data_IF_636425654084
#
_entry.id   IF_636425654084
#
_cell.length_a   1.000
_cell.length_b   1.000
_cell.length_c   1.000
_cell.angle_alpha   90.00
_cell.angle_beta   90.00
_cell.angle_gamma   90.00
#
_symmetry.space_group_name_H-M   'P 1'
#
loop_
_entity.id
_entity.type
_entity.pdbx_description
1 polymer ?
#
# COMPACT_ATOMS: atom_id res chain seq x y z
N UNK A 1 10.72 -11.79 17.72
CA UNK A 1 10.07 -11.05 17.56
C UNK A 1 9.65 -9.83 19.01
N UNK A 2 10.60 -9.51 20.01
CA UNK A 2 10.48 -9.09 21.34
C UNK A 2 11.02 -7.34 20.84
N UNK A 3 11.83 -7.11 19.61
CA UNK A 3 12.69 -5.75 19.47
C UNK A 3 11.65 -4.93 18.89
N UNK A 4 9.95 -5.37 18.02
CA UNK A 4 9.62 -4.48 17.13
C UNK A 4 8.65 -3.70 18.20
N UNK A 5 8.50 -2.54 18.04
CA UNK A 5 7.19 -2.31 18.50
C UNK A 5 6.25 -1.90 17.46
N UNK A 6 5.16 -2.57 17.25
CA UNK A 6 3.64 -2.81 17.38
C UNK A 6 3.14 -1.60 17.18
N UNK A 7 2.28 -0.63 16.78
CA UNK A 7 0.88 0.43 16.82
C UNK A 7 -0.18 -0.30 16.05
N UNK A 8 -1.47 -0.35 17.01
CA UNK A 8 -2.51 -0.86 16.11
C UNK A 8 -3.50 0.17 16.55
N UNK A 9 -3.88 0.79 15.25
CA UNK A 9 -4.79 1.72 15.35
C UNK A 9 -6.56 1.35 15.00
N UNK A 10 -6.73 2.09 16.03
CA UNK A 10 -8.80 2.14 15.49
C UNK A 10 -9.18 3.20 15.57
N UNK A 11 -10.00 3.71 14.62
CA UNK A 11 -10.46 5.08 14.91
C UNK A 11 -12.14 4.57 14.76
N UNK A 12 -12.83 4.44 15.78
CA UNK A 12 -14.21 5.04 16.24
C UNK A 12 -14.45 5.87 14.85
N UNK A 13 -15.64 5.48 14.30
CA UNK A 13 -16.48 6.28 13.42
C UNK A 13 -17.40 7.42 13.95
N UNK A 14 -16.96 7.98 15.41
CA UNK A 14 -17.93 9.08 16.20
C UNK A 14 -17.90 10.68 15.36
N UNK A 15 -19.70 10.19 15.20
CA UNK A 15 -19.62 11.97 14.38
C UNK A 15 -19.06 13.14 15.37
N UNK A 16 -18.49 12.84 16.77
CA UNK A 16 -18.67 13.49 17.88
C UNK A 16 -17.16 14.14 18.55
N UNK A 17 -16.32 13.85 18.08
CA UNK A 17 -14.80 14.20 18.65
C UNK A 17 -14.18 15.24 17.71
N UNK A 18 -14.47 16.50 18.18
CA UNK A 18 -13.62 17.67 17.85
C UNK A 18 -12.27 17.87 18.85
N UNK A 19 -11.02 17.73 18.50
CA UNK A 19 -10.06 18.03 18.53
C UNK A 19 -8.56 17.36 17.84
N UNK A 20 -7.52 17.87 17.08
CA UNK A 20 -6.86 17.53 16.39
C UNK A 20 -5.95 17.13 17.11
N UNK A 21 -5.41 15.50 17.11
CA UNK A 21 -4.62 14.95 15.98
C UNK A 21 -5.14 13.54 15.70
N UNK A 22 -6.67 13.41 15.87
CA UNK A 22 -7.55 12.18 15.63
C UNK A 22 -7.81 12.30 13.99
N UNK A 23 -7.72 13.47 12.91
CA UNK A 23 -8.15 13.78 11.73
C UNK A 23 -7.16 13.25 10.89
N UNK A 24 -5.78 12.39 11.07
CA UNK A 24 -5.10 12.72 10.43
C UNK A 24 -5.09 11.15 9.71
N UNK A 25 -5.80 10.03 10.39
CA UNK A 25 -5.80 8.80 9.89
C UNK A 25 -7.05 8.32 9.94
N UNK A 26 -8.25 8.91 9.68
CA UNK A 26 -9.34 8.82 9.32
C UNK A 26 -9.56 7.50 7.92
N UNK A 27 -10.64 6.66 7.99
CA UNK A 27 -10.71 5.54 6.24
C UNK A 27 -10.86 6.70 5.45
N UNK A 28 -11.10 7.87 5.43
CA UNK A 28 -11.53 8.56 4.68
C UNK A 28 -10.17 9.45 3.85
N UNK A 29 -9.12 9.24 4.14
CA UNK A 29 -7.68 9.87 3.70
C UNK A 29 -7.02 8.50 3.54
N UNK A 30 -6.51 8.41 2.11
CA UNK A 30 -6.35 7.48 1.08
C UNK A 30 -4.39 7.11 1.77
N UNK A 31 -3.77 8.21 2.51
CA UNK A 31 -2.59 8.11 2.98
C UNK A 31 -2.95 8.18 4.66
N UNK A 32 -2.53 7.47 5.25
CA UNK A 32 -2.49 7.54 6.83
C UNK A 32 -0.86 7.84 7.19
N UNK A 33 -1.34 9.23 8.05
CA UNK A 33 0.23 10.12 8.56
C UNK A 33 1.04 9.21 9.14
N UNK A 34 0.75 8.44 10.05
CA UNK A 34 1.09 7.60 10.96
C UNK A 34 1.72 6.74 10.23
N UNK A 35 1.46 6.04 9.30
CA UNK A 35 2.75 5.47 8.62
C UNK A 35 4.19 5.89 8.50
N UNK A 36 3.75 7.34 7.80
CA UNK A 36 4.67 7.83 6.52
C UNK A 36 5.77 8.57 8.46
N UNK A 37 4.56 9.28 9.55
CA UNK A 37 5.61 9.99 10.59
C UNK A 37 5.92 9.10 11.28
N UNK A 38 5.66 7.56 11.47
CA UNK A 38 6.73 7.17 12.25
C UNK A 38 7.10 5.81 11.85
N UNK A 39 8.31 5.79 10.75
CA UNK A 39 8.19 4.71 9.92
C UNK A 39 8.70 3.94 10.56
N UNK A 40 9.47 4.10 11.67
CA UNK A 40 10.03 2.61 12.46
C UNK A 40 9.32 1.58 13.12
N UNK A 41 8.25 1.98 13.43
CA UNK A 41 6.73 1.15 13.77
C UNK A 41 6.03 0.77 13.07
N UNK A 42 5.64 -0.42 13.35
CA UNK A 42 4.75 -1.41 12.37
C UNK A 42 3.30 -0.72 12.68
N UNK A 43 2.91 -0.53 11.83
CA UNK A 43 1.32 -0.09 11.63
C UNK A 43 0.39 -1.46 11.65
N UNK A 44 -0.53 -1.78 12.15
CA UNK A 44 -1.76 -2.60 11.93
C UNK A 44 -2.77 -1.61 12.27
N UNK A 45 -3.79 -1.68 11.03
CA UNK A 45 -4.71 -1.30 10.62
C UNK A 45 -6.13 -2.12 10.88
N UNK A 46 -7.05 -1.70 11.74
CA UNK A 46 -8.12 -2.34 12.23
C UNK A 46 -9.58 -1.49 10.72
N UNK A 47 -10.17 -2.13 10.28
CA UNK A 47 -10.58 -1.73 9.47
C UNK A 47 -12.18 -1.03 10.34
N UNK A 48 -12.90 -2.63 10.92
CA UNK A 48 -14.02 -1.91 11.89
C UNK A 48 -13.93 -2.98 13.02
N UNK A 49 -14.12 -2.45 14.08
CA UNK A 49 -14.02 -3.61 15.67
C UNK A 49 -15.95 -4.07 15.81
N UNK A 50 -15.73 -5.60 16.11
CA UNK A 50 -16.83 -6.60 16.37
C UNK A 50 -18.00 -6.35 15.09
N UNK A 51 -17.74 -6.19 13.99
CA UNK A 51 -18.60 -5.83 12.93
C UNK A 51 -18.21 -7.07 11.74
N UNK A 52 -18.78 -7.23 10.75
CA UNK A 52 -18.35 -7.71 9.47
C UNK A 52 -17.88 -6.85 8.90
N UNK A 53 -16.49 -6.70 7.84
CA UNK A 53 -16.33 -6.04 6.77
C UNK A 53 -16.42 -6.52 5.59
N UNK A 54 -17.52 -7.25 5.32
CA UNK A 54 -18.05 -8.21 4.15
C UNK A 54 -17.16 -7.99 2.69
N UNK A 55 -17.58 -7.03 1.63
CA UNK A 55 -17.02 -6.90 0.53
C UNK A 55 -15.98 -5.97 0.75
N UNK A 56 -15.39 -4.99 1.35
CA UNK A 56 -14.98 -3.98 1.86
C UNK A 56 -13.20 -3.87 1.20
N UNK A 57 -13.03 -4.35 -0.25
CA UNK A 57 -11.93 -4.29 -0.90
C UNK A 57 -11.04 -2.90 -1.11
N UNK A 58 -12.28 -2.01 -0.89
CA UNK A 58 -11.36 -0.52 -0.75
C UNK A 58 -10.40 0.01 0.45
N UNK A 59 -10.55 -0.27 1.77
CA UNK A 59 -9.84 -0.34 2.77
C UNK A 59 -8.65 -1.33 3.17
N UNK A 60 -9.19 -2.20 2.42
CA UNK A 60 -8.08 -3.18 2.51
C UNK A 60 -7.01 -2.90 1.38
N UNK A 61 -7.12 -2.56 0.40
CA UNK A 61 -6.35 -1.44 -0.81
C UNK A 61 -5.42 -0.44 -0.49
N UNK A 62 -5.84 0.36 0.41
CA UNK A 62 -5.45 1.27 1.31
C UNK A 62 -4.49 1.12 2.18
N UNK A 63 -4.86 0.50 3.22
CA UNK A 63 -3.76 -0.61 4.29
C UNK A 63 -3.03 -1.08 3.33
N UNK A 64 -3.40 -1.90 2.29
CA UNK A 64 -1.59 -2.32 1.55
C UNK A 64 -1.22 -1.24 0.93
N UNK A 65 -1.54 0.39 0.10
CA UNK A 65 -1.13 1.42 -0.68
C UNK A 65 0.01 1.82 0.38
N UNK A 66 -0.83 2.01 2.25
CA UNK A 66 -0.04 2.48 2.75
C UNK A 66 1.55 1.47 3.58
N UNK A 67 1.41 0.10 2.79
CA UNK A 67 2.70 -0.56 3.27
C UNK A 67 2.21 -1.02 5.00
N UNK A 68 1.20 -1.05 5.01
CA UNK A 68 0.65 -1.33 6.70
C UNK A 68 0.15 -2.82 6.83
N UNK A 69 0.54 -3.16 8.03
CA UNK A 69 -0.54 -4.59 8.54
C UNK A 69 -2.12 -4.93 8.61
N UNK A 70 -2.96 -5.41 8.13
CA UNK A 70 -3.94 -5.55 8.87
C UNK A 70 -4.32 -6.50 10.00
N UNK A 71 -5.09 -5.86 10.58
CA UNK A 71 -5.58 -6.81 11.92
C UNK A 71 -6.89 -7.59 11.48
N UNK A 72 -6.73 -8.47 11.75
CA UNK A 72 -8.24 -9.26 11.19
C UNK A 72 -8.62 -9.97 12.78
N UNK A 73 -9.99 -9.63 12.91
CA UNK A 73 -11.28 -9.52 14.22
C UNK A 73 -11.83 -10.97 13.57
N UNK A 74 -12.60 -11.73 14.65
CA UNK A 74 -13.18 -12.68 14.48
C UNK A 74 -12.89 -14.22 13.73
N UNK A 75 -13.97 -14.37 13.12
CA UNK A 75 -13.83 -16.36 12.38
C UNK A 75 -13.43 -15.43 10.81
N UNK A 76 -11.93 -16.03 9.93
CA UNK A 76 -11.90 -15.67 8.67
C UNK A 76 -12.52 -16.77 7.89
N UNK A 77 -13.28 -17.75 8.36
CA UNK A 77 -13.96 -18.61 7.95
C UNK A 77 -15.52 -18.05 7.48
N UNK A 78 -16.16 -17.51 8.12
CA UNK A 78 -17.79 -16.86 7.93
C UNK A 78 -17.32 -15.62 6.74
N UNK A 79 -18.19 -16.32 5.93
CA UNK A 79 -18.75 -15.25 4.95
C UNK A 79 -19.32 -14.10 4.91
N UNK A 80 -19.90 -13.99 6.13
CA UNK A 80 -20.59 -12.70 6.57
C UNK A 80 -19.46 -11.73 7.28
N UNK A 81 -18.14 -12.12 7.77
CA UNK A 81 -16.73 -11.46 8.23
C UNK A 81 -15.98 -10.88 6.89
N UNK A 82 -15.69 -12.22 6.06
CA UNK A 82 -14.65 -11.91 5.03
C UNK A 82 -15.38 -12.51 3.80
N UNK A 83 -15.68 -11.83 2.81
CA UNK A 83 -16.18 -12.16 1.49
C UNK A 83 -15.03 -12.75 0.69
N UNK A 84 -15.27 -14.12 -0.20
CA UNK A 84 -13.94 -14.98 -0.71
C UNK A 84 -13.63 -13.48 -1.73
N UNK A 85 -13.60 -12.96 -2.15
CA UNK A 85 -12.86 -11.43 -2.91
C UNK A 85 -12.20 -10.89 -1.73
N UNK A 86 -12.28 -10.38 -0.78
CA UNK A 86 -11.51 -9.77 0.34
C UNK A 86 -10.77 -10.99 1.29
N UNK A 87 -10.80 -12.23 1.24
CA UNK A 87 -9.69 -13.28 1.67
C UNK A 87 -8.82 -13.25 0.52
N UNK A 88 -9.10 -13.40 -1.06
CA UNK A 88 -8.00 -13.55 -1.51
C UNK A 88 -7.44 -12.32 -1.71
N UNK A 89 -7.86 -11.12 -1.60
CA UNK A 89 -7.12 -9.69 -1.33
C UNK A 89 -6.32 -9.59 -0.30
N UNK A 90 -6.20 -9.78 0.73
CA UNK A 90 -5.77 -10.26 1.95
C UNK A 90 -4.52 -11.33 2.12
N UNK A 91 -4.67 -11.92 1.41
CA UNK A 91 -4.15 -13.41 1.16
C UNK A 91 -2.83 -12.64 0.43
N UNK A 92 -3.03 -11.99 -0.88
CA UNK A 92 -2.23 -11.44 -1.60
C UNK A 92 -1.49 -10.86 -1.21
N UNK A 93 -2.18 -9.19 -0.56
CA UNK A 93 -1.28 -8.45 0.37
C UNK A 93 -0.22 -8.81 1.54
N UNK A 94 -0.92 -9.84 2.11
CA UNK A 94 -0.05 -10.33 3.25
C UNK A 94 1.05 -11.07 2.90
N UNK A 95 1.34 -11.84 1.41
CA UNK A 95 2.42 -12.70 1.01
C UNK A 95 3.27 -11.71 0.53
N UNK A 96 2.95 -10.75 -0.37
CA UNK A 96 3.86 -9.45 -0.96
C UNK A 96 4.10 -9.04 0.07
N UNK A 97 3.69 -8.34 1.21
CA UNK A 97 4.08 -7.50 3.01
C UNK A 97 4.90 -8.41 3.04
N UNK A 98 4.65 -9.90 3.34
CA UNK A 98 5.63 -10.42 4.15
C UNK A 98 6.72 -10.88 3.30
N UNK A 99 6.76 -10.71 2.22
CA UNK A 99 7.91 -11.48 1.10
C UNK A 99 9.00 -10.29 1.13
N UNK A 100 8.41 -9.02 1.01
CA UNK A 100 9.30 -7.58 1.28
C UNK A 100 9.27 -6.99 2.36
N UNK A 101 9.12 -7.37 3.45
CA UNK A 101 9.00 -7.42 4.67
C UNK A 101 10.10 -6.31 5.11
N UNK A 102 11.58 -6.65 4.91
CA UNK A 102 12.94 -5.97 5.22
C UNK A 102 12.79 -4.86 4.65
N UNK A 103 11.94 -4.46 3.47
CA UNK A 103 11.86 -2.96 2.85
C UNK A 103 10.40 -2.31 3.44
N UNK A 104 9.09 -2.98 3.69
CA UNK A 104 8.40 -2.12 3.91
C UNK A 104 8.52 -1.63 5.64
N UNK A 105 9.57 -2.62 6.33
CA UNK A 105 9.54 -1.79 7.41
C UNK A 105 10.69 -0.83 7.47
N UNK A 106 11.02 -0.06 6.43
CA UNK A 106 12.52 0.99 6.41
C UNK A 106 11.80 2.06 7.07
N UNK A 107 12.76 2.98 7.34
CA UNK A 107 12.63 4.42 7.48
C UNK A 107 12.52 5.38 6.91
N UNK A 108 13.24 4.79 5.31
CA UNK A 108 12.94 5.77 4.22
C UNK A 108 11.65 5.44 3.42
N UNK A 109 11.07 6.22 3.87
CA UNK A 109 9.45 5.84 3.33
C UNK A 109 8.89 7.16 2.95
N UNK A 110 8.55 7.87 1.39
CA UNK A 110 8.24 9.10 1.37
C UNK A 110 6.85 8.58 0.62
N UNK A 111 6.11 9.33 1.13
CA UNK A 111 4.67 9.27 0.58
C UNK A 111 3.63 10.14 -0.99
N UNK A 112 3.22 9.67 -1.56
CA UNK A 112 2.86 10.53 -2.88
C UNK A 112 3.71 11.25 -3.58
N UNK A 113 4.53 10.30 -3.99
CA UNK A 113 5.72 10.39 -4.96
C UNK A 113 5.11 10.86 -6.21
N UNK A 114 5.63 11.72 -7.14
CA UNK A 114 5.21 12.21 -8.07
C UNK A 114 5.47 10.87 -9.02
N UNK A 115 3.89 10.87 -9.91
CA UNK A 115 4.06 10.29 -11.20
C UNK A 115 2.91 11.04 -11.67
N UNK A 116 3.25 10.65 -13.52
CA UNK A 116 2.06 11.58 -14.43
C UNK A 116 0.98 11.29 -14.38
N UNK A 117 0.21 10.85 -13.22
CA UNK A 117 -1.54 10.85 -12.89
C UNK A 117 -2.07 11.70 -12.30
N UNK A 118 -3.08 12.06 -12.43
CA UNK A 118 -4.02 12.67 -11.25
C UNK A 118 -4.93 11.55 -10.65
N UNK A 119 -5.05 10.36 -11.37
CA UNK A 119 -5.75 9.44 -10.95
C UNK A 119 -5.29 8.39 -10.05
N UNK A 120 -3.94 8.31 -10.22
CA UNK A 120 -3.09 7.73 -9.53
C UNK A 120 -2.24 8.23 -8.61
N UNK A 121 -2.03 7.41 -7.38
CA UNK A 121 -0.69 8.03 -6.66
C UNK A 121 -0.46 7.08 -5.91
N UNK A 122 1.07 7.01 -5.69
CA UNK A 122 2.05 6.26 -5.32
C UNK A 122 2.92 6.64 -4.00
N UNK A 123 3.26 5.61 -3.58
CA UNK A 123 4.10 5.89 -1.79
C UNK A 123 5.67 4.97 -2.59
N UNK A 124 6.49 5.87 -1.53
CA UNK A 124 8.22 4.89 -2.20
C UNK A 124 8.78 4.51 -0.75
N UNK A 125 8.87 3.25 -0.62
CA UNK A 125 9.43 2.72 0.31
C UNK A 125 10.93 1.76 0.06
N UNK A 126 12.37 2.32 0.50
CA UNK A 126 13.43 2.45 -0.17
C UNK A 126 14.20 1.31 1.16
N UNK A 127 15.22 0.53 0.89
CA UNK A 127 16.24 0.07 1.52
C UNK A 127 17.13 -0.23 0.49
N UNK A 128 18.36 0.10 1.13
CA UNK A 128 19.60 0.19 0.74
C UNK A 128 19.42 0.22 -1.16
N UNK A 129 20.39 -0.27 -1.86
CA UNK A 129 19.51 -0.30 -3.53
C UNK A 129 18.32 -0.91 -3.69
N UNK A 130 17.54 -1.02 -3.03
CA UNK A 130 16.14 -1.59 -3.19
C UNK A 130 15.22 -0.63 -2.91
N UNK A 131 13.94 -0.79 -3.83
CA UNK A 131 12.58 0.21 -3.78
C UNK A 131 11.62 -0.41 -3.87
N UNK A 132 10.43 -0.20 -3.29
CA UNK A 132 8.92 -0.33 -3.78
C UNK A 132 8.28 0.86 -3.74
N UNK A 133 7.43 0.62 -5.08
CA UNK A 133 6.52 1.81 -4.89
C UNK A 133 5.24 1.19 -4.65
N UNK A 134 4.41 1.73 -4.58
CA UNK A 134 2.57 1.14 -4.09
C UNK A 134 2.18 1.90 -4.74
N UNK A 135 1.09 1.36 -5.34
CA UNK A 135 0.33 2.66 -6.24
C UNK A 135 -1.08 2.30 -5.75
N UNK A 136 -1.98 3.56 -5.81
CA UNK A 136 -3.62 3.15 -5.54
C UNK A 136 -4.18 3.71 -7.10
N UNK A 137 -5.06 3.32 -7.39
CA UNK A 137 -6.45 3.95 -8.32
C UNK A 137 -7.26 4.66 -7.82
N UNK A 138 -7.45 6.37 -7.82
CA UNK A 138 -8.75 6.75 -6.74
C UNK A 138 -9.61 6.89 -7.24
N UNK A 139 -10.31 6.63 -9.14
CA UNK A 139 -11.07 6.67 -9.45
C UNK A 139 -11.78 5.57 -9.84
N UNK A 140 -13.01 5.96 -10.43
CA UNK A 140 -13.90 4.57 -11.19
C UNK A 140 -13.85 4.10 -11.81
N UNK A 141 -12.34 4.38 -13.30
CA UNK A 141 -12.10 4.17 -14.57
C UNK A 141 -10.45 3.59 -14.10
N UNK A 142 -10.21 3.02 -15.03
CA UNK A 142 -9.33 2.44 -15.12
C UNK A 142 -8.03 3.37 -16.00
N UNK A 143 -7.03 3.33 -15.09
CA UNK A 143 -6.09 4.53 -15.54
C UNK A 143 -4.65 4.35 -15.57
N UNK A 144 -3.37 4.99 -16.05
CA UNK A 144 -2.47 4.75 -16.29
C UNK A 144 -1.08 5.87 -15.53
N UNK A 145 -0.09 5.66 -15.71
CA UNK A 145 0.98 6.28 -15.27
C UNK A 145 2.23 5.40 -15.71
N UNK A 146 3.02 6.70 -15.54
CA UNK A 146 4.74 5.77 -15.91
C UNK A 146 5.40 6.25 -14.70
N UNK A 147 6.20 5.13 -14.30
CA UNK A 147 6.97 5.49 -12.82
C UNK A 147 8.63 5.70 -13.53
N UNK A 148 8.97 6.38 -13.47
CA UNK A 148 10.95 6.57 -13.07
C UNK A 148 10.99 5.56 -12.62
N UNK A 149 12.26 4.78 -13.08
CA UNK A 149 12.72 3.56 -12.53
C UNK A 149 14.26 4.02 -12.40
N UNK A 150 15.16 5.41 -12.73
CA UNK A 150 16.10 5.69 -12.43
C UNK A 150 16.98 5.44 -13.72
N UNK A 151 18.09 5.51 -13.80
CA UNK A 151 19.13 4.68 -14.63
C UNK A 151 18.73 3.69 -15.34
N UNK A 152 19.65 3.81 -16.59
CA UNK A 152 19.48 2.59 -17.69
C UNK A 152 20.11 1.49 -16.72
N UNK A 153 19.63 0.01 -17.04
CA UNK A 153 20.39 -0.95 -16.36
C UNK A 153 19.26 -1.63 -14.83
N UNK A 154 18.75 -0.58 -14.66
CA UNK A 154 18.17 -1.53 -13.16
C UNK A 154 16.82 -2.37 -13.72
N UNK A 155 16.60 -3.58 -12.65
CA UNK A 155 15.97 -4.70 -12.78
C UNK A 155 15.00 -4.05 -11.87
N UNK A 156 13.16 -4.32 -12.30
CA UNK A 156 12.30 -3.76 -12.54
C UNK A 156 11.00 -4.83 -12.71
N UNK A 157 10.52 -4.86 -11.43
CA UNK A 157 9.75 -6.58 -11.57
C UNK A 157 7.88 -5.68 -11.07
N UNK A 158 7.02 -6.06 -11.22
CA UNK A 158 5.96 -5.58 -10.99
C UNK A 158 5.19 -7.14 -10.29
N UNK A 159 5.25 -7.07 -9.18
CA UNK A 159 5.00 -7.74 -8.04
C UNK A 159 4.38 -8.09 -7.38
N UNK A 160 2.95 -7.09 -8.15
CA UNK A 160 1.88 -7.31 -7.99
C UNK A 160 1.04 -8.45 -8.47
N UNK A 161 1.89 -8.32 -9.96
CA UNK A 161 1.22 -9.15 -11.26
C UNK A 161 2.26 -10.29 -11.50
N UNK A 162 3.33 -10.74 -10.34
CA UNK A 162 4.39 -11.66 -10.61
C UNK A 162 5.01 -11.60 -11.91
N UNK A 163 5.89 -10.45 -12.57
CA UNK A 163 6.14 -10.19 -13.68
C UNK A 163 7.60 -9.39 -13.98
N UNK A 164 8.47 -9.71 -14.73
CA UNK A 164 9.38 -8.61 -14.82
C UNK A 164 9.02 -7.46 -15.70
N UNK A 165 9.24 -6.33 -15.43
CA UNK A 165 8.57 -5.37 -16.14
C UNK A 165 9.25 -4.51 -17.46
N UNK A 166 8.77 -4.38 -18.01
CA UNK A 166 9.84 -3.63 -20.04
C UNK A 166 10.25 -2.17 -19.27
N UNK A 167 10.94 -1.71 -19.24
CA UNK A 167 11.43 -0.73 -18.71
C UNK A 167 11.86 -0.10 -20.35
N UNK A 168 11.32 1.48 -20.48
CA UNK A 168 11.00 1.97 -21.46
C UNK A 168 12.42 2.97 -21.49
N UNK A 169 13.38 3.33 -22.14
CA UNK A 169 14.41 4.12 -22.08
C UNK A 169 14.45 5.36 -22.55
N UNK A 170 14.15 6.36 -22.12
CA UNK A 170 14.47 7.95 -22.72
C UNK A 170 15.71 8.66 -21.89
N UNK A 171 16.14 9.21 -22.97
CA UNK A 171 17.33 10.44 -22.32
C UNK A 171 17.93 9.71 -21.80
N UNK A 172 18.15 8.34 -21.53
CA UNK A 172 19.28 7.56 -19.98
C UNK A 172 18.02 7.29 -19.35
N UNK A 173 17.77 7.51 -18.99
CA UNK A 173 16.35 7.30 -17.70
C UNK A 173 15.34 6.14 -17.94
N UNK A 174 15.15 5.40 -16.91
CA UNK A 174 14.26 4.23 -17.52
C UNK A 174 13.05 4.83 -16.91
N UNK A 175 11.82 3.96 -17.33
CA UNK A 175 10.43 4.41 -17.16
C UNK A 175 9.89 3.13 -17.31
N UNK A 176 8.81 3.07 -16.59
CA UNK A 176 7.65 1.61 -16.43
C UNK A 176 6.49 2.20 -16.38
N UNK A 177 5.92 1.63 -17.17
CA UNK A 177 4.20 1.74 -17.48
C UNK A 177 3.23 1.26 -16.55
N UNK A 178 2.60 1.48 -15.58
CA UNK A 178 1.78 1.54 -14.53
C UNK A 178 0.33 1.25 -15.22
N UNK A 179 -0.55 -0.05 -15.09
CA UNK A 179 -1.88 0.19 -15.05
C UNK A 179 -2.68 -0.55 -13.85
N UNK A 180 -3.88 0.39 -13.76
CA UNK A 180 -4.24 0.04 -12.89
C UNK A 180 -5.93 -0.06 -13.29
N UNK A 181 -6.80 -0.68 -12.71
CA UNK A 181 -8.26 -1.28 -12.89
C UNK A 181 -9.20 0.02 -11.96
N UNK A 182 -9.98 0.67 -12.17
CA UNK A 182 -10.84 1.56 -11.29
C UNK A 182 -10.37 0.75 -9.52
N UNK A 183 -10.31 1.93 -9.00
CA UNK A 183 -9.83 1.43 -7.27
C UNK A 183 -9.25 0.39 -6.69
N UNK A 184 -8.42 0.05 -7.78
CA UNK A 184 -7.21 -1.02 -7.43
C UNK A 184 -5.98 -0.35 -7.13
N UNK A 185 -5.25 -1.16 -6.84
CA UNK A 185 -3.76 -1.28 -6.16
C UNK A 185 -3.06 -1.95 -7.08
N UNK A 186 -1.52 -1.78 -6.66
CA UNK A 186 -0.35 -2.20 -7.59
C UNK A 186 0.95 -2.34 -7.08
N UNK A 187 1.71 -2.79 -7.20
CA UNK A 187 3.27 -2.30 -6.48
C UNK A 187 4.68 -3.10 -7.10
N UNK A 188 5.32 -2.03 -7.37
CA UNK A 188 6.60 -2.61 -8.53
C UNK A 188 8.01 -2.56 -7.56
N UNK A 189 8.69 -3.18 -7.43
CA UNK A 189 10.24 -3.53 -6.92
C UNK A 189 11.08 -3.14 -8.41
N UNK A 190 11.91 -2.63 -7.08
CA UNK A 190 13.34 -1.77 -8.18
C UNK A 190 14.47 -2.20 -7.62
N UNK A 191 15.78 -3.02 -8.12
CA UNK A 191 16.74 -3.45 -7.48
C UNK A 191 17.44 -2.43 -8.12
N UNK A 192 18.47 -1.40 -7.70
CA UNK A 192 20.02 -0.16 -8.20
C UNK A 192 20.86 -1.47 -8.50
N UNK A 193 21.52 -1.10 -9.88
CA UNK A 193 22.43 -1.98 -10.31
C UNK A 193 23.49 -0.78 -9.75
#
# INVERSE_FOLDING_TARGET
FPDKLFMCEFFPADRNISLFPAVLSDSKTIVDICRFAFPYKKIFKIIDCDRPIGNNTWDINKIFFNGMGLWLDNDLHSTQWYSPAVKALIKKHYQILKQYCSIFESNEVEPLVNVNSEAILANRFTKGNKTIYTFINVTEKQAECYLTVGKEGNSVYDVYNDKSCEVIVENGMGYVKVKLEAYSVGCIYIVDK
#
